data_IF_414597134618
#
_entry.id   IF_414597134618
#
_cell.length_a   1.000
_cell.length_b   1.000
_cell.length_c   1.000
_cell.angle_alpha   90.00
_cell.angle_beta   90.00
_cell.angle_gamma   90.00
#
_symmetry.space_group_name_H-M   'P 1'
#
loop_
_entity.id
_entity.type
_entity.pdbx_description
1 polymer ?
#
# COMPACT_ATOMS: atom_id res chain seq x y z
N UNK A 1 -7.37 16.96 25.31
CA UNK A 1 -8.05 16.68 23.83
C UNK A 1 -9.70 15.88 23.70
N UNK A 2 -10.40 15.75 23.19
CA UNK A 2 -11.51 14.53 23.39
C UNK A 2 -10.38 13.34 23.15
N UNK A 3 -11.00 11.65 23.75
CA UNK A 3 -10.92 10.89 22.93
C UNK A 3 -10.73 10.87 21.58
N UNK A 4 -12.00 11.07 21.33
CA UNK A 4 -12.31 10.77 19.50
C UNK A 4 -11.57 11.60 18.99
N UNK A 5 -11.10 12.64 19.33
CA UNK A 5 -10.22 13.13 18.28
C UNK A 5 -8.13 12.77 18.01
N UNK A 6 -7.87 12.17 19.79
CA UNK A 6 -6.83 11.50 19.91
C UNK A 6 -6.83 10.16 19.00
N UNK A 7 -8.06 9.31 19.04
CA UNK A 7 -8.48 8.04 17.97
C UNK A 7 -8.15 8.62 15.90
N UNK A 8 -8.99 9.20 16.08
CA UNK A 8 -8.49 9.86 14.61
C UNK A 8 -7.41 10.51 14.26
N UNK A 9 -6.71 10.83 15.16
CA UNK A 9 -5.26 11.44 14.88
C UNK A 9 -4.86 10.21 14.53
N UNK A 10 -4.41 9.52 15.63
CA UNK A 10 -3.46 8.27 15.39
C UNK A 10 -3.64 7.20 14.82
N UNK A 11 -5.39 6.87 13.94
CA UNK A 11 -5.46 6.27 13.27
C UNK A 11 -4.90 6.96 11.65
N UNK A 12 -5.13 8.13 11.57
CA UNK A 12 -4.91 9.04 10.20
C UNK A 12 -3.29 8.97 10.06
N UNK A 13 -2.32 9.20 11.34
CA UNK A 13 -1.10 9.18 11.41
C UNK A 13 -0.47 7.37 10.32
N UNK A 14 -1.58 6.72 11.41
CA UNK A 14 -1.40 5.17 10.88
C UNK A 14 -1.31 5.04 8.77
N UNK A 15 -2.65 5.80 8.87
CA UNK A 15 -2.41 6.00 7.66
C UNK A 15 -1.76 6.44 6.21
N UNK A 16 -1.18 7.26 7.14
CA UNK A 16 0.13 8.16 6.55
C UNK A 16 1.19 7.31 6.65
N UNK A 17 1.37 6.91 7.43
CA UNK A 17 2.64 5.91 7.39
C UNK A 17 2.55 4.92 6.32
N UNK A 18 1.66 4.05 6.03
CA UNK A 18 1.30 3.21 5.27
C UNK A 18 1.69 3.47 4.08
N UNK A 19 0.70 4.70 3.65
CA UNK A 19 0.88 5.69 2.39
C UNK A 19 2.36 6.02 2.13
N UNK A 20 3.03 6.74 2.80
CA UNK A 20 4.36 7.06 2.55
C UNK A 20 5.58 6.65 2.67
N UNK A 21 5.02 5.39 3.42
CA UNK A 21 6.39 3.43 3.38
C UNK A 21 5.78 3.36 1.83
N UNK A 22 4.51 3.08 1.12
CA UNK A 22 3.82 2.58 -0.14
C UNK A 22 4.69 3.09 -0.97
N UNK A 23 4.84 4.70 -1.21
CA UNK A 23 5.23 5.21 -2.32
C UNK A 23 6.83 5.66 -1.95
N UNK A 24 7.42 4.93 -0.50
CA UNK A 24 8.78 5.13 -1.01
C UNK A 24 9.26 3.39 -1.68
N UNK A 25 8.76 3.11 -1.08
CA UNK A 25 8.86 1.84 -2.02
C UNK A 25 8.80 1.33 -3.61
N UNK A 26 7.42 2.06 -3.95
CA UNK A 26 7.45 2.52 -5.44
C UNK A 26 7.96 3.01 -6.20
N UNK A 27 8.19 4.27 -5.52
CA UNK A 27 9.63 5.05 -6.13
C UNK A 27 10.87 4.26 -6.47
N UNK A 28 11.07 3.36 -5.29
CA UNK A 28 12.45 2.52 -5.58
C UNK A 28 12.14 1.76 -6.64
N UNK A 29 10.80 1.01 -7.15
CA UNK A 29 10.28 0.05 -8.26
C UNK A 29 10.34 0.64 -9.24
N UNK A 30 10.06 2.02 -9.39
CA UNK A 30 10.22 2.98 -10.62
C UNK A 30 11.69 2.81 -11.31
N UNK A 31 12.46 3.01 -10.75
CA UNK A 31 13.92 2.59 -10.70
C UNK A 31 14.02 2.07 -11.10
N UNK A 32 13.69 0.42 -10.94
CA UNK A 32 14.15 -1.07 -11.19
C UNK A 32 13.16 -1.08 -12.50
N UNK A 33 11.85 -0.39 -12.86
CA UNK A 33 11.71 -0.38 -14.23
C UNK A 33 12.18 0.17 -15.23
N UNK A 34 12.72 1.69 -14.95
CA UNK A 34 13.55 2.23 -16.10
C UNK A 34 14.41 1.62 -16.49
N UNK A 35 15.37 1.07 -15.51
CA UNK A 35 16.57 0.94 -15.63
C UNK A 35 16.56 -0.76 -16.63
N UNK A 36 14.99 -1.41 -16.00
CA UNK A 36 15.25 -2.72 -17.20
C UNK A 36 14.39 -2.56 -18.69
N UNK A 37 13.58 -1.14 -18.37
CA UNK A 37 13.22 -1.04 -19.84
C UNK A 37 14.86 0.41 -20.82
N UNK A 38 15.56 0.70 -20.16
CA UNK A 38 16.58 1.22 -20.78
C UNK A 38 17.33 0.43 -21.31
N UNK A 39 17.66 -1.42 -20.60
CA UNK A 39 18.41 -2.05 -21.27
C UNK A 39 17.57 -2.81 -21.70
N UNK A 40 16.16 -2.83 -22.59
CA UNK A 40 15.28 -3.13 -23.62
C UNK A 40 15.89 -3.62 -24.75
N UNK A 41 15.78 -4.53 -25.51
CA UNK A 41 16.05 -3.94 -27.22
C UNK A 41 14.70 -3.69 -27.64
N UNK A 42 13.69 -3.85 -26.59
CA UNK A 42 12.19 -3.16 -27.35
C UNK A 42 11.91 -1.86 -27.80
N UNK A 43 11.05 -1.46 -28.59
CA UNK A 43 10.59 0.51 -28.57
C UNK A 43 10.03 0.41 -27.24
N UNK A 44 10.24 1.75 -26.93
CA UNK A 44 9.41 2.20 -25.46
C UNK A 44 8.13 2.67 -25.79
N UNK A 45 7.21 1.13 -25.58
CA UNK A 45 5.56 1.59 -25.93
C UNK A 45 5.14 2.45 -24.69
N UNK A 46 4.79 3.96 -24.41
CA UNK A 46 4.58 4.45 -23.40
C UNK A 46 3.12 4.00 -22.33
N UNK A 47 2.25 3.62 -23.51
CA UNK A 47 1.13 3.09 -23.49
C UNK A 47 1.22 2.30 -22.05
N UNK A 48 2.16 0.87 -22.59
CA UNK A 48 2.30 -0.52 -21.69
C UNK A 48 3.75 0.18 -20.81
N UNK A 49 4.21 0.57 -20.82
CA UNK A 49 5.14 1.25 -19.78
C UNK A 49 4.36 1.66 -18.48
N UNK A 50 3.42 2.67 -18.84
CA UNK A 50 2.16 3.56 -17.55
C UNK A 50 1.34 2.71 -17.46
N UNK A 51 1.06 1.17 -17.93
CA UNK A 51 0.21 -0.04 -17.37
C UNK A 51 1.48 -0.30 -16.53
N UNK A 52 2.52 -0.68 -16.70
CA UNK A 52 3.30 -1.79 -15.40
C UNK A 52 3.66 -0.76 -14.71
N UNK A 53 3.74 0.81 -14.95
CA UNK A 53 4.26 1.26 -13.71
C UNK A 53 2.74 1.25 -12.60
N UNK A 54 1.27 1.76 -13.47
CA UNK A 54 0.12 1.72 -12.69
C UNK A 54 -0.13 0.12 -12.02
N UNK A 55 0.19 -0.85 -12.30
CA UNK A 55 -0.27 -2.05 -12.13
C UNK A 55 0.93 -2.25 -10.57
N UNK A 56 2.13 -2.39 -10.72
CA UNK A 56 3.14 -1.76 -9.86
C UNK A 56 2.36 -0.81 -8.41
N UNK A 57 2.23 -0.18 -8.88
CA UNK A 57 1.67 1.25 -7.91
C UNK A 57 0.36 0.46 -6.76
N UNK A 58 -0.22 -0.04 -7.51
CA UNK A 58 -1.44 -0.73 -7.26
C UNK A 58 -1.05 -2.16 -6.08
N UNK A 59 -0.17 -2.69 -6.82
CA UNK A 59 1.03 -4.10 -6.27
C UNK A 59 1.11 -3.93 -4.73
N UNK A 60 1.96 -2.49 -4.56
CA UNK A 60 2.70 -1.65 -3.75
C UNK A 60 2.19 -1.51 -2.83
N UNK A 61 0.98 -0.91 -3.05
CA UNK A 61 -0.13 -0.56 -1.95
C UNK A 61 -0.62 -1.56 -0.62
N UNK A 62 -1.40 -2.35 -2.24
CA UNK A 62 -1.84 -3.51 -1.36
C UNK A 62 -1.06 -4.30 -0.16
N UNK A 63 0.01 -4.34 -1.22
CA UNK A 63 1.37 -5.91 -0.20
C UNK A 63 1.53 -4.32 1.17
N UNK A 64 1.65 -3.02 1.12
CA UNK A 64 2.00 -2.68 2.08
C UNK A 64 0.92 -2.32 2.89
N UNK A 65 -0.58 -2.74 2.84
CA UNK A 65 -1.53 -2.85 4.13
C UNK A 65 -1.24 -4.07 4.36
N UNK A 66 -1.21 -5.18 4.02
CA UNK A 66 -0.46 -6.07 4.34
C UNK A 66 0.48 -6.78 5.57
N UNK A 67 1.61 -5.69 4.84
CA UNK A 67 2.97 -5.61 5.58
C UNK A 67 2.52 -4.87 6.97
N UNK A 68 1.37 -4.28 6.78
CA UNK A 68 1.42 -3.08 8.16
C UNK A 68 0.73 -3.20 9.14
N UNK A 69 -0.16 -4.81 8.89
CA UNK A 69 -0.43 -5.72 9.83
C UNK A 69 0.20 -6.02 10.79
N UNK A 70 1.03 -6.78 9.81
CA UNK A 70 2.39 -7.25 10.66
C UNK A 70 3.55 -6.26 11.44
N UNK A 71 3.62 -5.59 10.80
CA UNK A 71 4.55 -4.40 11.07
C UNK A 71 4.12 -3.62 12.27
N UNK A 72 2.72 -3.38 12.63
CA UNK A 72 2.67 -2.88 13.58
C UNK A 72 2.15 -3.84 14.79
N UNK A 73 2.04 -4.99 14.41
CA UNK A 73 2.35 -5.97 15.30
C UNK A 73 3.72 -6.27 16.30
N UNK A 74 4.36 -6.25 15.32
CA UNK A 74 5.72 -6.64 15.72
C UNK A 74 6.02 -5.29 16.52
N UNK A 75 5.77 -4.26 16.09
CA UNK A 75 6.29 -2.92 16.82
C UNK A 75 5.40 -2.66 17.99
N UNK A 76 4.57 -3.33 18.34
CA UNK A 76 3.76 -2.88 19.80
C UNK A 76 4.44 -4.20 20.65
N UNK A 77 5.64 -4.87 20.03
CA UNK A 77 6.02 -6.37 21.37
C UNK A 77 7.37 -5.53 21.42
N UNK A 78 7.89 -4.76 20.21
CA UNK A 78 9.40 -3.78 20.32
C UNK A 78 9.40 -2.86 21.04
N UNK A 79 8.37 -1.63 21.39
CA UNK A 79 8.29 -0.31 21.36
C UNK A 79 7.07 -0.16 22.35
N UNK A 80 7.42 0.61 23.82
CA UNK A 80 6.91 1.31 24.53
C UNK A 80 5.08 1.67 24.23
N UNK A 81 5.13 2.42 23.12
CA UNK A 81 4.21 3.23 22.42
C UNK A 81 2.99 2.40 21.44
N UNK A 82 2.28 1.42 22.50
CA UNK A 82 1.34 0.30 22.11
C UNK A 82 0.55 0.69 21.62
N UNK A 83 -0.41 1.63 22.41
CA UNK A 83 -1.97 2.47 21.57
C UNK A 83 -1.43 2.80 19.84
N UNK A 84 -0.34 3.72 19.84
CA UNK A 84 0.35 4.12 18.00
C UNK A 84 0.28 2.97 17.32
N UNK A 85 0.52 2.16 17.68
CA UNK A 85 1.00 0.93 16.98
C UNK A 85 -0.20 -0.20 16.68
N UNK A 86 -1.05 -0.07 17.55
CA UNK A 86 -2.57 -0.83 17.22
C UNK A 86 -3.17 0.35 16.53
N UNK A 87 -3.38 1.82 16.31
CA UNK A 87 -3.37 2.26 15.64
C UNK A 87 -2.97 2.05 13.97
N UNK A 88 -1.41 1.94 13.94
CA UNK A 88 -1.38 1.65 12.83
C UNK A 88 -1.85 0.41 11.97
N UNK A 89 -1.78 -0.89 12.95
CA UNK A 89 -2.15 -2.30 12.57
C UNK A 89 -3.77 -1.92 12.30
N UNK A 90 -4.78 -1.04 12.98
CA UNK A 90 -6.08 -1.35 12.54
C UNK A 90 -6.39 -0.55 11.11
N UNK A 91 -5.32 0.89 11.05
CA UNK A 91 -5.58 1.33 9.65
C UNK A 91 -4.77 0.57 8.47
N UNK A 92 -4.25 -0.72 8.96
CA UNK A 92 -3.18 -1.46 7.58
C UNK A 92 -4.87 -2.44 7.56
N UNK A 93 -5.32 -3.07 8.65
CA UNK A 93 -7.00 -3.70 8.39
C UNK A 93 -7.75 -3.24 7.62
N UNK A 94 -7.99 -2.25 7.22
CA UNK A 94 -9.01 -0.75 7.10
C UNK A 94 -8.45 -1.09 5.33
N UNK A 95 -7.20 -0.57 5.07
CA UNK A 95 -6.41 -0.11 3.65
C UNK A 95 -6.73 -1.57 3.54
N UNK A 96 -6.26 -3.36 4.02
CA UNK A 96 -6.58 -4.32 3.14
C UNK A 96 -8.28 -4.83 3.06
N UNK A 97 -8.94 -4.51 3.52
CA UNK A 97 -10.56 -4.44 3.20
C UNK A 97 -10.85 -3.78 2.26
N UNK A 98 -10.41 -2.52 2.32
CA UNK A 98 -10.39 -1.30 0.61
C UNK A 98 -10.00 -2.25 -0.50
N UNK A 99 -8.75 -2.52 -0.19
CA UNK A 99 -8.35 -2.99 -1.63
C UNK A 99 -8.45 -4.60 -1.64
N UNK A 100 -9.12 -5.59 -0.96
CA UNK A 100 -10.12 -6.77 -1.37
C UNK A 100 -11.46 -6.11 -1.88
N UNK A 101 -11.25 -5.15 -1.90
CA UNK A 101 -13.41 -5.00 -2.18
C UNK A 101 -12.85 -4.05 -3.35
N UNK A 102 -12.19 -3.18 -3.56
CA UNK A 102 -11.32 -3.10 -4.76
C UNK A 102 -11.70 -3.73 -6.39
N UNK A 103 -10.47 -4.74 -5.44
CA UNK A 103 -10.15 -5.60 -6.19
C UNK A 103 -10.90 -6.58 -6.72
N UNK A 104 -12.40 -7.24 -6.31
CA UNK A 104 -13.41 -7.45 -6.80
C UNK A 104 -14.30 -6.82 -7.42
N UNK A 105 -14.66 -5.40 -7.56
CA UNK A 105 -15.54 -5.00 -8.27
C UNK A 105 -14.22 -4.58 -9.24
N UNK A 106 -13.12 -4.60 -9.31
CA UNK A 106 -12.50 -4.42 -10.81
C UNK A 106 -12.06 -5.66 -11.53
N UNK A 107 -13.01 -6.80 -11.01
CA UNK A 107 -12.80 -8.15 -11.74
C UNK A 107 -13.33 -7.58 -12.98
N UNK A 108 -13.00 -7.82 -14.06
CA UNK A 108 -14.14 -7.81 -16.17
C UNK A 108 -14.94 -9.03 -15.41
N UNK A 109 -16.51 -8.43 -15.67
CA UNK A 109 -17.65 -9.47 -15.97
C UNK A 109 -17.46 -10.44 -17.27
N UNK A 110 -16.42 -11.04 -16.47
CA UNK A 110 -15.48 -12.10 -18.02
C UNK A 110 -16.05 -13.77 -17.46
N UNK A 111 -17.06 -13.87 -15.92
CA UNK A 111 -17.18 -15.18 -16.24
C UNK A 111 -18.50 -15.29 -15.15
N UNK A 112 -19.77 -14.78 -16.40
CA UNK A 112 -20.90 -15.35 -17.04
C UNK A 112 -21.04 -15.49 -18.90
N UNK A 113 -20.72 -16.64 -18.26
CA UNK A 113 -20.99 -17.30 -19.53
C UNK A 113 -21.52 -18.98 -18.96
#
# INVERSE_FOLDING_TARGET
MSMITEFFQNLLAGFAWIIIFSLVVWMGGLVVLLIMELFSPNELLIKEYLWKVWKMLRTIFEWSSYGGIIAGLVMTQTSGEIYSNVMISLAAIILSVFHLTWRKQSKPIRDVT
#
